data_IF_312116697316
#
_entry.id   IF_312116697316
#
_cell.length_a   1.000
_cell.length_b   1.000
_cell.length_c   1.000
_cell.angle_alpha   90.00
_cell.angle_beta   90.00
_cell.angle_gamma   90.00
#
_symmetry.space_group_name_H-M   'P 1'
#
loop_
_entity.id
_entity.type
_entity.pdbx_description
1 polymer ?
#
# COMPACT_ATOMS: atom_id res chain seq x y z
N UNK A 1 -15.66 20.36 21.34
CA UNK A 1 -14.18 20.49 21.36
C UNK A 1 -13.50 19.54 21.55
N UNK A 2 -13.25 18.76 20.82
CA UNK A 2 -13.14 17.45 20.88
C UNK A 2 -11.58 17.05 20.77
N UNK A 3 -11.78 16.49 22.35
CA UNK A 3 -10.34 15.68 22.94
C UNK A 3 -9.58 15.01 21.79
N UNK A 4 -8.52 16.11 21.28
CA UNK A 4 -7.63 15.34 19.86
C UNK A 4 -6.32 14.35 20.78
N UNK A 5 -6.85 13.37 21.06
CA UNK A 5 -5.60 12.33 21.86
C UNK A 5 -4.15 12.66 20.94
N UNK A 6 -3.73 13.58 21.81
CA UNK A 6 -2.05 13.42 20.65
C UNK A 6 -1.73 12.52 21.84
N UNK A 7 -0.95 11.64 20.90
CA UNK A 7 -0.06 10.53 20.97
C UNK A 7 1.14 10.94 21.49
N UNK A 8 1.55 11.21 22.97
CA UNK A 8 2.45 11.81 23.53
C UNK A 8 4.21 10.71 23.57
N UNK A 9 4.23 10.33 22.36
CA UNK A 9 5.57 9.00 21.61
C UNK A 9 6.50 9.67 21.76
N UNK A 10 7.25 10.84 21.70
CA UNK A 10 8.58 10.93 22.04
C UNK A 10 9.35 11.98 23.12
N UNK A 11 8.64 10.83 24.29
CA UNK A 11 9.89 11.32 25.06
C UNK A 11 11.30 11.32 24.31
N UNK A 12 12.46 11.66 24.32
CA UNK A 12 13.81 11.65 23.98
C UNK A 12 14.54 10.82 24.33
N UNK A 13 13.66 9.82 24.94
CA UNK A 13 14.85 8.33 25.31
C UNK A 13 14.07 7.14 24.60
N UNK A 14 12.72 7.00 23.84
CA UNK A 14 12.25 6.16 23.48
C UNK A 14 12.09 5.96 21.85
N UNK A 15 13.11 6.05 21.22
CA UNK A 15 13.03 5.80 19.43
C UNK A 15 12.29 4.21 19.18
N UNK A 16 11.64 4.59 17.94
CA UNK A 16 10.82 3.62 17.61
C UNK A 16 11.82 3.05 15.93
N UNK A 17 12.56 1.90 16.12
CA UNK A 17 13.31 1.46 15.35
C UNK A 17 12.29 0.54 14.48
N UNK A 18 12.47 0.95 13.16
CA UNK A 18 11.74 -0.14 12.10
C UNK A 18 12.94 -1.29 11.60
N UNK A 19 13.00 -2.38 12.03
CA UNK A 19 14.25 -2.94 11.66
C UNK A 19 14.04 -3.66 10.52
N UNK A 20 12.76 -4.00 9.99
CA UNK A 20 12.28 -4.54 8.53
C UNK A 20 10.73 -4.37 7.97
N UNK A 21 10.71 -4.60 6.99
CA UNK A 21 8.98 -4.54 5.92
C UNK A 21 9.12 -5.72 4.94
N UNK A 22 8.21 -6.26 4.90
CA UNK A 22 8.18 -7.32 4.10
C UNK A 22 6.38 -7.13 3.64
N UNK A 23 5.98 -7.70 2.33
CA UNK A 23 4.89 -7.45 1.92
C UNK A 23 4.77 -7.76 0.71
N UNK A 24 3.04 -8.27 0.22
CA UNK A 24 3.10 -8.68 -1.13
C UNK A 24 2.27 -7.05 -1.63
N UNK A 25 3.20 -6.73 -3.07
CA UNK A 25 2.95 -5.40 -3.30
C UNK A 25 2.49 -5.55 -5.08
N UNK A 26 1.17 -4.84 -5.89
CA UNK A 26 1.20 -5.02 -7.47
C UNK A 26 2.01 -5.17 -8.10
N UNK A 27 2.59 -5.73 -8.86
CA UNK A 27 3.55 -5.71 -10.34
C UNK A 27 4.57 -6.16 -9.13
N UNK A 28 5.02 -6.46 -8.16
CA UNK A 28 6.76 -6.55 -7.51
C UNK A 28 6.39 -7.78 -6.89
N UNK A 29 7.59 -8.83 -7.28
CA UNK A 29 7.71 -10.33 -6.78
C UNK A 29 8.04 -10.29 -5.39
N UNK A 30 9.22 -8.88 -5.12
CA UNK A 30 10.20 -9.04 -3.89
C UNK A 30 9.94 -7.43 -3.79
N UNK A 31 11.18 -6.96 -2.47
CA UNK A 31 11.32 -5.65 -2.30
C UNK A 31 12.28 -4.92 -3.31
N UNK A 32 13.01 -5.49 -3.99
CA UNK A 32 13.80 -5.22 -5.30
C UNK A 32 13.17 -4.62 -6.12
N UNK A 33 12.14 -5.23 -6.54
CA UNK A 33 11.51 -4.70 -7.56
C UNK A 33 10.58 -3.33 -7.17
N UNK A 34 9.79 -3.98 -6.40
CA UNK A 34 8.73 -2.11 -5.19
C UNK A 34 9.47 -1.34 -5.33
N UNK A 35 11.15 -1.29 -4.93
CA UNK A 35 12.00 -0.09 -5.01
C UNK A 35 12.00 0.31 -6.50
N UNK A 36 12.72 -0.40 -7.08
CA UNK A 36 13.26 0.03 -8.48
C UNK A 36 11.66 0.96 -9.14
N UNK A 37 9.92 -0.20 -9.42
CA UNK A 37 9.38 0.35 -9.40
C UNK A 37 8.61 1.98 -8.99
N UNK A 38 8.96 2.05 -7.78
CA UNK A 38 8.26 2.93 -7.04
C UNK A 38 9.13 4.54 -7.32
N UNK A 39 11.11 3.91 -7.12
CA UNK A 39 12.32 5.08 -8.15
C UNK A 39 11.69 5.79 -9.31
N UNK A 40 11.38 4.68 -10.24
CA UNK A 40 10.82 4.85 -11.83
C UNK A 40 9.37 5.83 -12.35
N UNK A 41 8.68 5.65 -11.08
CA UNK A 41 7.30 6.27 -10.93
C UNK A 41 6.62 4.97 -12.01
N UNK A 42 7.06 4.38 -12.26
CA UNK A 42 5.79 2.99 -12.65
C UNK A 42 4.30 3.19 -12.15
N UNK A 43 3.48 3.37 -13.14
CA UNK A 43 1.85 3.38 -12.57
C UNK A 43 1.48 1.33 -12.40
N UNK A 44 1.31 1.00 -11.14
CA UNK A 44 1.37 -0.24 -10.84
C UNK A 44 -0.34 -0.84 -11.01
N UNK A 45 -1.49 0.51 -11.40
CA UNK A 45 -2.75 -0.27 -11.14
C UNK A 45 -3.33 -0.58 -12.08
N UNK A 46 -3.89 -1.67 -12.15
CA UNK A 46 -4.36 -2.92 -13.05
C UNK A 46 -6.09 -2.50 -13.05
N UNK A 47 -6.74 -2.62 -14.60
CA UNK A 47 -7.86 -2.93 -14.62
C UNK A 47 -8.27 -4.05 -14.05
N UNK A 48 -7.60 -4.88 -14.41
CA UNK A 48 -7.77 -6.10 -14.62
C UNK A 48 -7.22 -6.87 -13.04
N UNK A 49 -8.18 -6.20 -12.13
CA UNK A 49 -8.03 -6.82 -10.41
C UNK A 49 -8.09 -8.79 -10.27
N UNK A 50 -8.03 -9.26 -11.79
CA UNK A 50 -8.28 -10.59 -11.50
C UNK A 50 -9.25 -11.46 -10.64
N UNK A 51 -9.68 -10.29 -9.40
CA UNK A 51 -10.64 -11.14 -8.12
C UNK A 51 -12.59 -11.47 -9.04
N UNK A 52 -12.93 -10.56 -9.71
CA UNK A 52 -14.11 -10.45 -10.37
C UNK A 52 -14.01 -10.18 -11.39
N UNK A 53 -14.99 -10.75 -12.67
CA UNK A 53 -15.09 -10.43 -13.49
C UNK A 53 -16.05 -9.28 -13.76
N UNK A 54 -15.22 -7.94 -13.72
CA UNK A 54 -15.91 -6.53 -14.55
C UNK A 54 -16.95 -6.53 -15.34
N UNK A 55 -18.38 -6.40 -14.70
CA UNK A 55 -19.41 -7.02 -14.86
C UNK A 55 -20.13 -6.33 -16.23
N UNK A 56 -20.01 -7.06 -17.18
CA UNK A 56 -20.69 -7.46 -18.88
C UNK A 56 -22.15 -8.03 -18.07
N UNK A 57 -22.37 -8.39 -16.93
CA UNK A 57 -23.59 -8.93 -16.61
C UNK A 57 -24.66 -7.74 -17.12
N UNK A 58 -24.65 -6.63 -16.60
CA UNK A 58 -25.52 -5.35 -16.17
C UNK A 58 -26.00 -4.84 -17.84
N UNK A 59 -25.56 -5.43 -19.09
CA UNK A 59 -26.45 -5.23 -19.87
C UNK A 59 -26.58 -6.52 -21.06
N UNK A 60 -28.04 -7.14 -20.41
CA UNK A 60 -28.72 -7.64 -21.22
C UNK A 60 -30.42 -7.27 -21.18
N UNK A 61 -30.69 -6.60 -22.04
CA UNK A 61 -32.50 -6.36 -22.09
C UNK A 61 -33.53 -6.32 -21.01
#
# INVERSE_FOLDING_TARGET
MDNKETWNGTDSGEEIVISGIAGRFPNSDNMHELRENLFNKVDLIREDHGRWKNGKYFMRN
#
